data_IF_756081754550
#
_entry.id   IF_756081754550
#
_cell.length_a   1.000
_cell.length_b   1.000
_cell.length_c   1.000
_cell.angle_alpha   90.00
_cell.angle_beta   90.00
_cell.angle_gamma   90.00
#
_symmetry.space_group_name_H-M   'P 1'
#
loop_
_entity.id
_entity.type
_entity.pdbx_description
1 polymer ?
#
# COMPACT_ATOMS: atom_id res chain seq x y z
N UNK A 1 -6.94 -7.09 -20.70
CA UNK A 1 -5.89 -7.37 -20.24
C UNK A 1 -6.14 -7.10 -18.66
N UNK A 2 -6.28 -7.57 -17.49
CA UNK A 2 -5.83 -6.81 -16.33
C UNK A 2 -5.01 -7.96 -15.71
N UNK A 3 -3.95 -7.16 -15.25
CA UNK A 3 -2.47 -7.65 -15.03
C UNK A 3 -2.93 -7.72 -13.27
N UNK A 4 -2.71 -8.80 -12.74
CA UNK A 4 -2.72 -8.78 -11.29
C UNK A 4 -1.12 -8.87 -10.60
N UNK A 5 -0.90 -8.08 -9.65
CA UNK A 5 0.83 -7.98 -9.13
C UNK A 5 0.42 -7.60 -7.59
N UNK A 6 1.75 -8.72 -7.08
CA UNK A 6 2.12 -8.37 -5.57
C UNK A 6 3.10 -7.77 -5.68
N UNK A 7 3.48 -6.69 -4.51
CA UNK A 7 4.64 -6.18 -4.16
C UNK A 7 4.84 -6.25 -2.63
N UNK A 8 6.03 -5.83 -2.19
CA UNK A 8 6.29 -5.64 -0.68
C UNK A 8 7.18 -4.03 -0.50
N UNK A 9 6.98 -3.23 0.48
CA UNK A 9 7.87 -2.94 0.39
C UNK A 9 7.75 -2.54 2.17
N UNK A 10 8.54 -0.77 2.51
CA UNK A 10 8.35 -0.26 3.89
C UNK A 10 7.88 1.15 3.51
N UNK A 11 6.85 1.62 4.49
CA UNK A 11 6.76 2.77 4.57
C UNK A 11 6.82 3.30 5.91
N UNK A 12 7.32 4.79 5.74
CA UNK A 12 7.65 5.13 7.52
C UNK A 12 5.89 6.56 7.07
N UNK A 13 4.99 5.92 8.77
CA UNK A 13 3.94 6.78 9.30
C UNK A 13 5.04 7.69 9.69
N UNK A 14 3.83 9.15 9.56
CA UNK A 14 3.35 10.37 9.78
C UNK A 14 3.87 10.31 11.29
N UNK A 15 3.59 9.30 12.13
CA UNK A 15 3.54 9.02 13.68
C UNK A 15 4.83 8.48 13.65
N UNK A 16 5.94 8.28 13.06
CA UNK A 16 7.11 7.75 13.21
C UNK A 16 7.17 6.16 13.21
N UNK A 17 6.32 5.56 12.77
CA UNK A 17 6.39 3.99 12.85
C UNK A 17 6.97 3.30 11.61
N UNK A 18 7.78 2.60 11.44
CA UNK A 18 8.15 1.86 10.07
C UNK A 18 7.31 0.70 9.76
N UNK A 19 6.38 1.06 9.07
CA UNK A 19 5.79 -0.29 8.46
C UNK A 19 6.07 -1.24 7.31
N UNK A 20 6.33 -2.47 7.58
CA UNK A 20 6.51 -3.39 6.24
C UNK A 20 4.88 -3.67 5.84
N UNK A 21 4.80 -3.58 4.70
CA UNK A 21 3.62 -4.13 3.94
C UNK A 21 3.88 -4.56 2.83
N UNK A 22 2.82 -5.65 2.47
CA UNK A 22 2.12 -6.40 1.46
C UNK A 22 1.28 -5.56 0.59
N UNK A 23 1.48 -5.14 -1.00
CA UNK A 23 0.69 -5.01 -1.34
C UNK A 23 0.22 -5.89 -2.41
N UNK A 24 -0.90 -5.94 -3.33
CA UNK A 24 -1.98 -6.48 -4.36
C UNK A 24 -2.43 -5.53 -5.28
N UNK A 25 -1.92 -5.48 -6.75
CA UNK A 25 -2.26 -4.29 -7.44
C UNK A 25 -3.19 -4.91 -8.87
N UNK A 26 -4.29 -4.04 -9.12
CA UNK A 26 -5.02 -5.09 -10.06
C UNK A 26 -5.31 -3.66 -11.12
N UNK A 27 -4.49 -4.08 -12.10
CA UNK A 27 -5.12 -2.69 -13.56
C UNK A 27 -5.85 -2.42 -13.93
N UNK A 28 -6.58 -1.50 -13.87
CA UNK A 28 -8.12 -1.13 -14.90
C UNK A 28 -7.74 -0.04 -15.37
N UNK A 29 -7.25 -0.41 -16.45
CA UNK A 29 -7.42 0.51 -17.93
C UNK A 29 -6.23 1.22 -17.05
N UNK A 30 -6.27 2.93 -17.25
CA UNK A 30 -5.08 4.09 -16.79
C UNK A 30 -4.83 3.97 -15.23
N UNK A 31 -5.94 3.22 -14.30
CA UNK A 31 -6.04 3.53 -12.93
C UNK A 31 -5.50 2.07 -12.28
N UNK A 32 -4.39 1.69 -11.75
CA UNK A 32 -4.11 0.82 -10.86
C UNK A 32 -4.59 0.97 -9.47
N UNK A 33 -5.82 -0.12 -8.96
CA UNK A 33 -6.39 -0.29 -7.71
C UNK A 33 -5.47 -1.21 -7.07
N UNK A 34 -5.19 -0.85 -5.73
CA UNK A 34 -3.69 -1.28 -5.17
C UNK A 34 -4.99 -1.54 -3.76
N UNK A 35 -4.52 -2.85 -3.37
CA UNK A 35 -4.57 -3.45 -1.78
C UNK A 35 -3.58 -3.66 -1.11
N UNK A 36 -3.15 -2.41 -0.21
CA UNK A 36 -2.21 -3.00 0.82
C UNK A 36 -2.47 -3.13 2.39
N UNK A 37 -1.67 -4.09 2.64
CA UNK A 37 -2.09 -4.70 4.34
C UNK A 37 -0.81 -4.41 5.09
N UNK A 38 -0.93 -3.52 5.76
CA UNK A 38 0.59 -3.10 6.73
C UNK A 38 0.81 -3.78 7.99
N UNK A 39 1.87 -3.90 8.77
CA UNK A 39 2.23 -4.07 10.30
C UNK A 39 2.84 -3.54 10.93
N UNK A 40 2.39 -3.15 11.60
CA UNK A 40 2.98 -2.24 12.83
C UNK A 40 3.74 -2.83 14.04
N UNK A 41 4.72 -3.19 13.98
CA UNK A 41 5.85 -3.75 15.47
C UNK A 41 5.75 -3.18 15.99
N UNK A 42 5.94 -3.87 17.89
CA UNK A 42 6.04 -3.12 18.83
C UNK A 42 6.19 -4.13 19.87
N UNK A 43 6.10 -4.23 20.96
CA UNK A 43 6.73 -5.33 22.05
C UNK A 43 6.08 -6.50 22.30
N UNK A 44 4.87 -6.74 21.05
CA UNK A 44 4.43 -7.97 20.76
C UNK A 44 4.82 -8.97 19.32
N UNK A 45 6.08 -8.17 18.93
CA UNK A 45 6.33 -8.53 17.08
C UNK A 45 5.33 -8.02 16.44
N UNK A 46 4.22 -8.15 16.47
CA UNK A 46 3.15 -7.45 15.43
C UNK A 46 1.99 -6.59 16.52
N UNK A 47 1.79 -5.48 16.17
CA UNK A 47 0.90 -5.05 17.75
C UNK A 47 -0.21 -4.56 16.80
N UNK A 48 -0.11 -4.14 15.25
CA UNK A 48 -1.62 -3.05 14.87
C UNK A 48 -1.20 -3.89 13.12
N UNK A 49 -2.29 -4.41 12.60
CA UNK A 49 -2.71 -4.76 10.89
C UNK A 49 -3.17 -3.42 10.32
N UNK A 50 -2.80 -3.39 9.13
CA UNK A 50 -3.18 -1.96 8.71
C UNK A 50 -3.78 -2.48 7.25
N UNK A 51 -4.99 -2.25 7.38
CA UNK A 51 -5.47 -2.41 5.92
C UNK A 51 -5.26 -1.18 4.84
N UNK A 52 -5.05 -1.20 3.85
CA UNK A 52 -5.65 0.10 3.33
C UNK A 52 -5.91 0.10 1.77
N UNK A 53 -6.54 0.91 0.98
CA UNK A 53 -6.85 0.95 -0.50
C UNK A 53 -6.67 2.22 -1.02
N UNK A 54 -5.42 1.94 -2.05
CA UNK A 54 -5.18 3.06 -2.83
C UNK A 54 -5.07 3.07 -4.54
N UNK A 55 -5.22 3.86 -5.10
CA UNK A 55 -5.40 4.51 -6.76
C UNK A 55 -3.99 4.40 -7.06
N UNK A 56 -3.19 4.40 -8.36
CA UNK A 56 -2.39 4.69 -8.56
C UNK A 56 -2.61 4.86 -10.16
N UNK A 57 -1.65 6.17 -10.00
CA UNK A 57 -2.05 6.43 -11.35
C UNK A 57 -0.80 6.76 -12.30
N UNK A 58 -0.01 6.88 -13.06
CA UNK A 58 0.79 6.91 -13.86
C UNK A 58 0.65 8.32 -15.21
N UNK A 59 1.76 9.46 -14.01
CA UNK A 59 1.66 10.74 -14.99
C UNK A 59 2.84 10.65 -15.44
N UNK A 60 3.29 10.40 -16.84
CA UNK A 60 4.26 10.47 -17.23
C UNK A 60 5.83 9.50 -16.64
N UNK A 61 6.40 10.47 -15.95
CA UNK A 61 7.76 9.66 -15.61
C UNK A 61 7.07 9.23 -14.09
N UNK A 62 6.33 9.84 -13.13
CA UNK A 62 6.03 10.02 -12.25
C UNK A 62 4.96 8.57 -11.57
N UNK A 63 4.80 8.30 -10.73
CA UNK A 63 3.40 7.43 -10.03
C UNK A 63 2.93 8.29 -8.89
N UNK A 64 1.91 8.46 -9.38
CA UNK A 64 0.55 9.22 -8.34
C UNK A 64 0.07 8.40 -7.25
N UNK A 65 -0.01 8.08 -5.91
CA UNK A 65 -0.08 7.27 -5.31
C UNK A 65 -1.22 7.91 -4.53
N UNK A 66 -3.16 7.68 -4.30
CA UNK A 66 -3.77 8.01 -3.39
C UNK A 66 -4.81 6.94 -2.92
N UNK A 67 -5.05 7.57 -1.51
CA UNK A 67 -5.44 5.90 -0.75
C UNK A 67 -5.91 6.40 0.50
N UNK A 68 -6.51 5.57 1.46
CA UNK A 68 -6.95 5.46 2.75
C UNK A 68 -6.11 4.18 3.07
N UNK A 69 -6.05 4.16 4.59
CA UNK A 69 -5.76 3.09 5.51
C UNK A 69 -6.58 3.41 6.52
N UNK A 70 -6.94 2.00 6.92
CA UNK A 70 -7.82 1.95 8.45
C UNK A 70 -6.95 1.97 9.75
N UNK A 71 -7.41 2.88 10.81
CA UNK A 71 -7.14 3.04 12.02
C UNK A 71 -7.60 2.61 12.78
#
# INVERSE_FOLDING_TARGET
>A
MSALSIGWGLGVKIHGHIEPFVMASVEIGVIDVMFKTGFIFGENIVDLVVPGIFAAYDFCNFRVYGGFEGL
#
